data_IF_953024728121
#
_entry.id   IF_953024728121
#
_cell.length_a   1.000
_cell.length_b   1.000
_cell.length_c   1.000
_cell.angle_alpha   90.00
_cell.angle_beta   90.00
_cell.angle_gamma   90.00
#
_symmetry.space_group_name_H-M   'P 1'
#
loop_
_entity.id
_entity.type
_entity.pdbx_description
1 polymer ?
#
# COMPACT_ATOMS: atom_id res chain seq x y z
N UNK A 1 -64.98 11.44 16.22
CA UNK A 1 -63.46 12.45 17.24
C UNK A 1 -62.05 11.54 17.27
N UNK A 2 -62.41 10.59 17.29
CA UNK A 2 -61.10 9.57 17.78
C UNK A 2 -59.64 9.65 16.57
N UNK A 3 -60.57 9.59 15.64
CA UNK A 3 -59.79 9.72 14.56
C UNK A 3 -58.99 10.69 13.96
N UNK A 4 -59.30 11.73 14.45
CA UNK A 4 -58.57 13.41 14.15
C UNK A 4 -57.17 13.17 14.99
N UNK A 5 -57.55 12.53 16.33
CA UNK A 5 -56.31 12.50 17.51
C UNK A 5 -55.44 11.47 17.01
N UNK A 6 -55.51 10.76 16.29
CA UNK A 6 -54.80 9.82 15.31
C UNK A 6 -54.01 10.04 14.75
N UNK A 7 -54.66 11.15 13.66
CA UNK A 7 -54.17 11.63 12.74
C UNK A 7 -53.16 12.22 13.33
N UNK A 8 -53.08 13.59 14.49
CA UNK A 8 -52.04 14.26 14.70
C UNK A 8 -51.10 13.18 15.42
N UNK A 9 -51.70 12.77 16.04
CA UNK A 9 -50.65 11.56 16.91
C UNK A 9 -49.39 11.16 15.71
N UNK A 10 -50.03 10.52 14.61
CA UNK A 10 -48.85 10.10 13.59
C UNK A 10 -47.96 11.16 12.96
N UNK A 11 -48.31 12.24 13.18
CA UNK A 11 -47.72 13.78 12.69
C UNK A 11 -46.75 14.21 13.51
N UNK A 12 -47.31 14.06 14.14
CA UNK A 12 -45.99 13.88 15.65
C UNK A 12 -44.47 12.80 15.60
N UNK A 13 -45.88 11.84 15.93
CA UNK A 13 -44.44 10.61 15.38
C UNK A 13 -43.29 10.39 14.73
N UNK A 14 -44.02 11.16 13.35
CA UNK A 14 -43.46 10.98 11.79
C UNK A 14 -41.96 12.29 12.26
N UNK A 15 -42.01 13.38 12.92
CA UNK A 15 -41.41 14.72 13.24
C UNK A 15 -40.80 14.31 13.90
N UNK A 16 -41.05 13.17 15.04
CA UNK A 16 -39.82 12.50 15.94
C UNK A 16 -39.13 11.33 15.34
N UNK A 17 -39.78 10.84 14.38
CA UNK A 17 -38.81 9.87 13.84
C UNK A 17 -37.48 10.51 12.99
N UNK A 18 -38.25 11.41 11.86
CA UNK A 18 -37.81 12.34 11.34
C UNK A 18 -36.19 12.75 11.71
N UNK A 19 -36.29 13.37 13.00
CA UNK A 19 -35.27 14.44 13.76
C UNK A 19 -34.28 13.29 14.05
N UNK A 20 -34.78 12.23 14.92
CA UNK A 20 -33.81 10.93 15.73
C UNK A 20 -33.38 10.13 14.55
N UNK A 21 -33.45 10.04 12.79
CA UNK A 21 -32.85 9.93 11.66
C UNK A 21 -32.10 10.52 11.26
N UNK A 22 -32.39 11.84 11.07
CA UNK A 22 -31.35 13.25 11.31
C UNK A 22 -30.39 12.89 12.01
N UNK A 23 -30.52 12.74 13.42
CA UNK A 23 -29.07 12.80 14.11
C UNK A 23 -28.31 11.37 13.79
N UNK A 24 -29.08 10.36 13.05
CA UNK A 24 -28.25 8.77 13.00
C UNK A 24 -27.46 9.44 12.00
N UNK A 25 -28.13 9.79 11.12
CA UNK A 25 -27.62 10.27 9.59
C UNK A 25 -26.57 10.97 9.02
N UNK A 26 -26.69 12.07 10.37
CA UNK A 26 -25.52 12.99 10.42
C UNK A 26 -24.05 12.11 10.94
N UNK A 27 -24.66 11.52 12.43
CA UNK A 27 -23.26 10.34 12.63
C UNK A 27 -22.85 9.65 11.92
N UNK A 28 -23.62 8.87 10.62
CA UNK A 28 -23.04 7.91 10.25
C UNK A 28 -22.70 8.81 8.55
N UNK A 29 -22.71 9.27 8.69
CA UNK A 29 -22.40 10.35 7.36
C UNK A 29 -20.65 11.04 7.64
N UNK A 30 -20.65 11.27 9.10
CA UNK A 30 -19.14 11.71 9.79
C UNK A 30 -18.41 10.56 9.44
N UNK A 31 -19.07 9.47 9.85
CA UNK A 31 -18.26 8.35 10.23
C UNK A 31 -17.71 7.74 9.20
N UNK A 32 -18.65 7.97 7.52
CA UNK A 32 -18.37 7.32 6.44
C UNK A 32 -17.30 8.63 5.58
N UNK A 33 -17.21 10.14 5.88
CA UNK A 33 -16.31 10.73 5.63
C UNK A 33 -14.80 10.18 6.23
N UNK A 34 -14.73 9.99 7.33
CA UNK A 34 -13.86 9.47 8.14
C UNK A 34 -13.21 8.29 8.11
N UNK A 35 -13.61 6.74 7.52
CA UNK A 35 -13.23 6.34 7.11
C UNK A 35 -12.89 6.32 5.71
N UNK A 36 -13.61 6.90 4.19
CA UNK A 36 -13.03 7.15 3.12
C UNK A 36 -11.48 8.03 2.88
N UNK A 37 -11.67 9.03 4.34
CA UNK A 37 -10.25 9.59 4.14
C UNK A 37 -9.28 8.82 4.61
N UNK A 38 -9.35 8.21 5.71
CA UNK A 38 -8.67 7.29 6.45
C UNK A 38 -8.05 6.54 4.87
N UNK A 39 -8.97 5.55 4.19
CA UNK A 39 -8.88 4.47 2.81
C UNK A 39 -8.02 5.61 1.98
N UNK A 40 -8.66 7.02 1.15
CA UNK A 40 -7.49 7.76 0.71
C UNK A 40 -6.43 7.46 1.06
N UNK A 41 -5.99 8.35 2.65
CA UNK A 41 -4.28 8.43 3.02
C UNK A 41 -3.85 7.08 2.82
N UNK A 42 -4.42 5.66 2.97
CA UNK A 42 -3.41 4.82 2.81
C UNK A 42 -3.13 4.26 1.85
N UNK A 43 -4.37 4.48 0.52
CA UNK A 43 -3.85 4.30 -1.03
C UNK A 43 -3.43 5.50 -1.64
N UNK A 44 -3.16 6.60 -1.01
CA UNK A 44 -2.27 7.38 -1.72
C UNK A 44 -1.00 7.38 -1.13
N UNK A 45 -0.32 6.35 -0.91
CA UNK A 45 1.13 5.97 -0.40
C UNK A 45 1.67 5.45 -1.33
N UNK A 46 0.88 5.06 -2.82
CA UNK A 46 1.86 4.04 -3.83
C UNK A 46 1.48 4.68 -5.43
N UNK A 47 1.67 6.05 -4.96
CA UNK A 47 2.11 7.15 -6.49
C UNK A 47 3.69 7.52 -6.22
N UNK A 48 4.20 6.21 -6.41
CA UNK A 48 5.22 6.77 -7.16
C UNK A 48 5.18 7.55 -8.28
N UNK A 49 5.89 8.11 -8.52
CA UNK A 49 6.02 9.04 -9.50
C UNK A 49 6.52 8.57 -10.59
N UNK A 50 5.57 7.97 -11.74
CA UNK A 50 6.03 6.83 -12.82
C UNK A 50 6.82 8.40 -13.42
N UNK A 51 8.06 8.69 -13.71
CA UNK A 51 9.07 9.48 -14.25
C UNK A 51 8.61 8.83 -15.25
N UNK A 52 8.09 9.78 -16.12
CA UNK A 52 8.49 9.22 -17.71
C UNK A 52 9.70 8.47 -18.16
N UNK A 53 9.57 7.94 -19.11
CA UNK A 53 10.82 6.99 -19.45
C UNK A 53 11.82 7.81 -19.93
N UNK A 54 12.76 8.47 -18.89
CA UNK A 54 13.64 8.87 -19.27
C UNK A 54 15.00 8.62 -19.29
N UNK A 55 16.02 8.33 -20.69
CA UNK A 55 17.35 7.80 -20.56
C UNK A 55 17.84 7.78 -19.27
N UNK A 56 17.60 6.28 -18.33
CA UNK A 56 17.98 6.35 -17.00
C UNK A 56 19.49 5.79 -16.93
N UNK A 57 19.29 5.20 -15.85
CA UNK A 57 20.70 4.31 -15.31
C UNK A 57 20.15 2.57 -14.91
N UNK A 58 20.74 1.75 -14.87
CA UNK A 58 20.30 0.88 -14.23
C UNK A 58 21.03 0.93 -13.28
N UNK A 59 20.33 0.79 -11.82
CA UNK A 59 20.99 0.81 -10.46
C UNK A 59 21.20 -0.36 -9.83
N UNK A 60 22.10 -1.24 -9.72
CA UNK A 60 22.44 -2.75 -9.54
C UNK A 60 22.82 -2.24 -7.59
N UNK A 61 21.93 -2.09 -6.79
CA UNK A 61 22.31 -2.72 -5.48
C UNK A 61 22.19 -3.26 -4.74
N UNK A 62 23.41 -4.06 -4.71
CA UNK A 62 23.66 -5.05 -4.38
C UNK A 62 23.92 -5.55 -3.02
N UNK A 63 23.57 -6.27 -1.57
CA UNK A 63 23.70 -6.13 -0.39
C UNK A 63 23.45 -7.68 -0.08
N UNK A 64 24.54 -8.01 0.71
CA UNK A 64 24.80 -9.31 1.19
C UNK A 64 25.52 -10.25 -0.10
N UNK A 65 25.76 -11.71 0.01
CA UNK A 65 26.55 -12.63 -0.63
C UNK A 65 25.61 -12.82 -1.95
N UNK A 66 26.62 -13.12 -2.97
CA UNK A 66 26.05 -13.27 -4.11
C UNK A 66 26.22 -15.38 -4.26
N UNK A 67 24.43 -15.54 -4.18
CA UNK A 67 24.59 -17.13 -4.25
C UNK A 67 24.03 -17.72 -5.86
N UNK A 68 23.78 -18.75 -5.68
CA UNK A 68 23.73 -19.61 -7.15
C UNK A 68 21.65 -19.82 -6.84
N UNK A 69 21.45 -20.01 -5.71
CA UNK A 69 20.17 -19.95 -5.21
C UNK A 69 19.81 -19.75 -4.03
N UNK A 70 18.12 -19.20 -3.91
CA UNK A 70 18.01 -18.37 -3.03
C UNK A 70 17.87 -19.57 -1.89
N UNK A 71 18.25 -19.52 -0.66
CA UNK A 71 17.81 -20.40 0.10
C UNK A 71 16.31 -20.28 0.61
N UNK A 72 15.44 -21.83 0.79
CA UNK A 72 14.35 -21.33 1.32
C UNK A 72 14.09 -20.66 2.81
N UNK A 73 13.43 -19.56 2.93
CA UNK A 73 12.88 -19.00 4.12
C UNK A 73 11.95 -19.10 4.14
N UNK A 74 11.36 -19.75 5.87
CA UNK A 74 10.50 -20.02 6.33
C UNK A 74 9.67 -19.05 6.48
N UNK A 75 8.51 -18.60 5.83
CA UNK A 75 7.57 -17.19 5.82
C UNK A 75 7.57 -16.73 7.70
N UNK A 76 7.20 -17.79 8.36
CA UNK A 76 7.38 -17.30 10.21
C UNK A 76 8.53 -16.90 10.22
N UNK A 77 9.58 -17.42 10.20
CA UNK A 77 10.91 -16.51 10.30
C UNK A 77 11.07 -15.37 10.27
N UNK A 78 10.50 -14.91 8.89
CA UNK A 78 10.93 -13.96 8.24
C UNK A 78 10.29 -12.92 8.78
N UNK A 79 8.68 -13.32 9.42
CA UNK A 79 7.72 -11.98 9.70
C UNK A 79 8.24 -11.58 11.07
N UNK A 80 8.94 -12.68 11.81
CA UNK A 80 9.24 -12.97 13.11
C UNK A 80 10.60 -11.96 13.24
N UNK A 81 11.44 -12.02 12.10
CA UNK A 81 12.68 -11.00 11.95
C UNK A 81 12.82 -10.07 11.91
N UNK A 82 11.51 -9.49 11.21
CA UNK A 82 11.00 -8.05 10.51
C UNK A 82 10.45 -7.79 12.56
N UNK A 83 9.76 -8.11 12.44
CA UNK A 83 8.97 -7.82 13.74
C UNK A 83 10.32 -7.45 15.58
N UNK A 84 11.17 -7.88 14.88
CA UNK A 84 12.37 -7.62 15.87
C UNK A 84 13.37 -7.02 15.27
N UNK A 85 12.99 -6.37 14.03
CA UNK A 85 13.96 -5.30 13.64
C UNK A 85 15.30 -5.90 13.42
N UNK A 86 15.45 -7.10 13.14
CA UNK A 86 16.00 -8.00 12.30
C UNK A 86 16.57 -7.42 10.81
N UNK A 87 17.06 -7.07 9.96
CA UNK A 87 16.91 -6.68 8.48
C UNK A 87 17.18 -8.09 7.94
N UNK A 88 16.57 -8.48 7.41
CA UNK A 88 16.74 -9.99 6.74
C UNK A 88 17.63 -9.79 5.87
N UNK A 89 18.49 -11.33 5.87
CA UNK A 89 19.86 -11.34 5.23
C UNK A 89 19.47 -11.06 4.03
N UNK A 90 19.75 -10.54 2.95
CA UNK A 90 19.64 -9.97 1.54
C UNK A 90 20.18 -11.40 0.83
N UNK A 91 20.35 -11.61 0.10
CA UNK A 91 20.86 -12.99 -0.97
C UNK A 91 20.67 -12.27 -2.47
N UNK A 92 21.44 -12.34 -3.23
CA UNK A 92 21.90 -11.58 -4.37
C UNK A 92 22.04 -12.72 -5.28
N UNK A 93 21.20 -13.53 -6.05
CA UNK A 93 21.19 -14.59 -7.35
C UNK A 93 21.79 -14.20 -8.24
N UNK A 94 23.17 -14.61 -8.46
CA UNK A 94 23.50 -14.72 -9.54
C UNK A 94 23.46 -14.63 -10.77
N UNK A 95 22.36 -15.42 -11.36
CA UNK A 95 21.77 -15.84 -12.41
C UNK A 95 20.20 -14.66 -12.47
N UNK A 96 19.89 -13.70 -11.98
CA UNK A 96 18.97 -12.59 -12.14
C UNK A 96 19.86 -11.33 -11.99
N UNK A 97 21.11 -11.38 -11.12
CA UNK A 97 21.95 -10.45 -11.77
C UNK A 97 22.28 -10.32 -13.17
N UNK A 98 23.24 -11.71 -13.39
CA UNK A 98 23.42 -11.57 -15.28
C UNK A 98 22.19 -11.07 -16.04
N UNK A 99 21.05 -11.52 -15.80
CA UNK A 99 20.14 -11.26 -16.56
C UNK A 99 19.59 -9.76 -16.40
N UNK A 100 19.27 -9.45 -15.94
CA UNK A 100 19.04 -8.10 -15.30
C UNK A 100 20.00 -7.33 -16.12
N UNK A 101 21.37 -7.41 -16.05
CA UNK A 101 22.33 -6.89 -16.77
C UNK A 101 22.00 -7.10 -18.47
N UNK A 102 21.66 -8.11 -19.21
CA UNK A 102 21.76 -8.39 -20.41
C UNK A 102 20.56 -7.96 -20.98
N UNK A 103 19.21 -7.92 -19.98
CA UNK A 103 17.97 -7.01 -20.15
C UNK A 103 18.97 -5.37 -20.55
N UNK A 104 19.28 -5.31 -19.31
CA UNK A 104 19.36 -3.71 -20.00
C UNK A 104 20.66 -3.18 -20.77
N UNK A 105 21.29 -4.43 -21.38
CA UNK A 105 21.94 -4.33 -22.32
C UNK A 105 21.00 -4.06 -23.98
N UNK A 106 19.84 -4.82 -24.07
CA UNK A 106 19.51 -4.73 -24.85
C UNK A 106 17.94 -3.38 -25.07
N UNK A 107 18.07 -2.78 -23.58
CA UNK A 107 17.22 -1.27 -23.64
C UNK A 107 17.89 -0.02 -23.83
N UNK A 108 17.28 0.56 -25.14
CA UNK A 108 17.76 2.13 -25.55
C UNK A 108 17.55 2.86 -24.64
N UNK A 109 16.50 2.62 -23.42
CA UNK A 109 16.41 3.62 -22.22
C UNK A 109 17.77 3.41 -21.44
N UNK A 110 18.25 2.51 -21.47
CA UNK A 110 19.17 2.33 -20.28
C UNK A 110 20.89 3.07 -20.77
N UNK A 111 21.05 4.22 -19.85
CA UNK A 111 22.59 4.40 -20.78
C UNK A 111 23.56 4.54 -19.92
N UNK A 112 23.74 3.64 -18.69
CA UNK A 112 24.34 3.29 -17.67
C UNK A 112 24.39 2.62 -16.94
N UNK A 113 25.53 2.07 -16.29
CA UNK A 113 25.34 1.29 -14.75
C UNK A 113 25.75 1.17 -13.65
N UNK A 114 24.90 1.65 -12.70
CA UNK A 114 25.36 1.99 -11.38
C UNK A 114 25.69 0.56 -10.85
N UNK A 115 26.29 0.66 -10.02
CA UNK A 115 26.96 -0.88 -8.89
C UNK A 115 26.83 0.12 -7.29
N UNK A 116 25.73 0.09 -6.68
CA UNK A 116 26.20 0.46 -5.60
C UNK A 116 26.35 -1.18 -4.65
N UNK A 117 27.50 -1.06 -4.47
CA UNK A 117 28.39 -2.39 -3.17
C UNK A 117 28.43 -2.34 -1.96
N UNK A 118 27.74 -0.68 -1.31
CA UNK A 118 28.53 -1.04 0.16
C UNK A 118 28.15 -1.91 1.19
N UNK A 119 26.98 -2.56 0.70
CA UNK A 119 26.59 -3.55 1.82
C UNK A 119 26.74 -4.89 1.68
N UNK A 120 28.22 -5.27 0.52
CA UNK A 120 28.77 -6.08 0.70
C UNK A 120 29.67 -6.81 1.12
N UNK A 121 29.69 -8.02 1.56
CA UNK A 121 30.98 -8.70 2.75
C UNK A 121 31.92 -8.82 2.13
#
# INVERSE_FOLDING_TARGET
MKTIFKGIGRVCKAIWNLLSFTRQLVLNLIFLILVGALFFAFYQGDKDTETQPQPGALVLDLSGPIVEQKDPVNPVDSLLSEAMGKEPQQENVLFDIVEAIRAASGDNDIKGLVLNLQNMP
#
